data_IF_638657665690
#
_entry.id   IF_638657665690
#
_cell.length_a   1.000
_cell.length_b   1.000
_cell.length_c   1.000
_cell.angle_alpha   90.00
_cell.angle_beta   90.00
_cell.angle_gamma   90.00
#
_symmetry.space_group_name_H-M   'P 1'
#
loop_
_entity.id
_entity.type
_entity.pdbx_description
1 polymer ?
#
# COMPACT_ATOMS: atom_id res chain seq x y z
N UNK A 1 3.99 -16.36 -11.60
CA UNK A 1 3.42 -15.38 -11.00
C UNK A 1 3.49 -14.19 -11.63
N UNK A 2 2.49 -13.24 -11.76
CA UNK A 2 2.90 -11.77 -12.72
C UNK A 2 3.54 -10.75 -11.31
N UNK A 3 3.07 -10.39 -9.91
CA UNK A 3 3.69 -10.08 -9.37
C UNK A 3 5.50 -10.33 -9.00
N UNK A 4 5.85 -11.54 -9.50
CA UNK A 4 7.34 -12.20 -9.24
C UNK A 4 7.91 -11.79 -10.88
N UNK A 5 7.45 -11.65 -11.68
CA UNK A 5 7.84 -11.03 -12.89
C UNK A 5 8.30 -9.35 -12.80
N UNK A 6 7.24 -8.60 -12.43
CA UNK A 6 7.61 -7.17 -11.86
C UNK A 6 8.49 -7.28 -11.28
N UNK A 7 8.63 -8.18 -9.87
CA UNK A 7 9.49 -7.60 -8.93
C UNK A 7 10.97 -8.07 -9.80
N UNK A 8 11.32 -9.04 -10.17
CA UNK A 8 12.45 -9.43 -10.84
C UNK A 8 12.65 -7.98 -12.20
N UNK A 9 11.74 -7.54 -12.75
CA UNK A 9 12.23 -6.53 -13.47
C UNK A 9 12.80 -5.16 -12.91
N UNK A 10 12.30 -5.48 -11.39
CA UNK A 10 12.41 -3.88 -10.56
C UNK A 10 14.03 -4.40 -9.69
N UNK A 11 14.01 -5.07 -9.21
CA UNK A 11 15.20 -5.74 -8.60
C UNK A 11 16.33 -6.03 -9.69
N UNK A 12 16.87 -4.76 -9.99
CA UNK A 12 18.37 -5.46 -10.86
C UNK A 12 19.56 -4.92 -10.09
N UNK A 13 19.80 -4.95 -8.90
CA UNK A 13 20.83 -4.76 -8.12
C UNK A 13 20.42 -5.60 -6.55
N UNK A 14 20.75 -6.59 -5.97
CA UNK A 14 20.26 -7.20 -5.04
C UNK A 14 18.60 -7.92 -5.20
N UNK A 15 18.32 -8.37 -4.34
CA UNK A 15 16.72 -9.01 -4.50
C UNK A 15 16.46 -9.94 -3.10
N UNK A 16 14.65 -10.32 -3.37
CA UNK A 16 14.05 -10.60 -2.49
C UNK A 16 13.74 -12.58 -3.05
N UNK A 17 13.46 -12.66 -2.38
CA UNK A 17 12.61 -14.19 -2.28
C UNK A 17 11.21 -14.02 -2.33
N UNK A 18 10.09 -14.38 -3.38
CA UNK A 18 8.96 -14.13 -3.00
C UNK A 18 8.30 -15.14 -2.71
N UNK A 19 7.45 -16.08 -1.95
CA UNK A 19 6.61 -16.90 -1.94
C UNK A 19 5.18 -16.40 -1.92
N UNK A 20 4.32 -17.39 -2.97
CA UNK A 20 2.70 -16.64 -2.99
C UNK A 20 2.08 -17.66 -2.06
N UNK A 21 1.05 -17.52 -1.83
CA UNK A 21 0.11 -19.03 -0.88
C UNK A 21 0.01 -20.47 -1.01
N UNK A 22 0.27 -20.55 -2.25
CA UNK A 22 0.73 -21.79 -3.02
C UNK A 22 2.27 -22.65 -2.29
N UNK A 23 2.89 -21.66 -1.53
CA UNK A 23 4.03 -21.76 -1.45
C UNK A 23 5.01 -22.14 -2.27
N UNK A 24 4.89 -21.74 -3.75
CA UNK A 24 5.48 -21.96 -4.40
C UNK A 24 6.63 -20.68 -4.35
N UNK A 25 7.84 -21.04 -4.68
CA UNK A 25 9.36 -19.69 -4.63
C UNK A 25 9.47 -19.08 -5.67
N UNK A 26 9.75 -17.81 -5.84
CA UNK A 26 9.89 -16.77 -6.80
C UNK A 26 10.92 -16.19 -6.30
N UNK A 27 12.57 -16.57 -7.04
CA UNK A 27 13.43 -15.52 -7.31
C UNK A 27 13.38 -13.97 -8.02
N UNK A 28 13.61 -13.39 -7.07
CA UNK A 28 13.53 -11.66 -8.06
C UNK A 28 14.60 -11.41 -7.66
N UNK A 29 15.38 -11.08 -8.87
CA UNK A 29 16.83 -10.49 -8.84
C UNK A 29 18.04 -11.12 -8.25
N UNK A 30 19.22 -10.54 -7.71
CA UNK A 30 20.06 -11.23 -6.79
C UNK A 30 20.37 -11.65 -5.51
N UNK A 31 18.88 -11.99 -4.74
CA UNK A 31 19.06 -12.22 -3.15
C UNK A 31 20.04 -12.46 -2.63
N UNK A 32 20.63 -12.30 -1.63
CA UNK A 32 21.48 -12.48 -0.80
C UNK A 32 21.67 -14.05 -0.34
N UNK A 33 23.05 -14.87 -0.56
CA UNK A 33 23.29 -16.38 -0.18
C UNK A 33 22.45 -16.75 1.02
N UNK A 34 22.99 -15.55 2.31
CA UNK A 34 22.53 -15.95 3.25
C UNK A 34 21.51 -15.17 4.16
N UNK A 35 20.55 -15.65 4.62
CA UNK A 35 19.21 -14.98 5.20
C UNK A 35 19.34 -13.90 4.38
N UNK A 36 18.42 -14.21 2.87
CA UNK A 36 17.71 -13.99 1.66
C UNK A 36 16.27 -13.28 2.15
N UNK A 37 15.97 -11.81 2.00
CA UNK A 37 15.22 -11.53 2.04
C UNK A 37 13.77 -12.18 1.74
N UNK A 38 13.09 -12.37 2.34
CA UNK A 38 11.41 -13.50 1.52
C UNK A 38 10.73 -12.63 2.03
N UNK A 39 9.71 -12.31 1.02
CA UNK A 39 8.10 -11.84 0.93
C UNK A 39 7.49 -12.82 0.84
N UNK A 40 6.19 -13.36 1.90
CA UNK A 40 5.64 -14.26 2.06
C UNK A 40 3.89 -13.55 1.68
N UNK A 41 3.07 -14.13 0.86
CA UNK A 41 1.53 -13.83 0.11
C UNK A 41 0.97 -14.79 1.13
N UNK A 42 0.07 -14.73 1.91
CA UNK A 42 -0.40 -15.40 2.28
C UNK A 42 -2.43 -16.12 1.92
N UNK A 43 -2.33 -14.75 0.98
CA UNK A 43 -3.97 -14.88 0.63
C UNK A 43 -3.39 -14.68 -1.20
N UNK A 44 -4.43 -15.57 -2.13
CA UNK A 44 -3.96 -15.94 -3.53
C UNK A 44 -4.29 -14.46 -4.09
N UNK A 45 -5.37 -13.85 -3.74
CA UNK A 45 -5.55 -11.91 -4.71
C UNK A 45 -4.67 -11.33 -3.82
N UNK A 46 -3.74 -11.38 -3.15
CA UNK A 46 -2.52 -10.16 -2.69
C UNK A 46 -2.14 -9.91 -3.59
N UNK A 47 -1.63 -10.89 -4.80
CA UNK A 47 -1.10 -11.25 -5.88
C UNK A 47 -1.33 -10.06 -7.15
N UNK A 48 -2.84 -10.02 -7.53
CA UNK A 48 -3.57 -8.97 -8.18
C UNK A 48 -3.95 -7.65 -7.10
N UNK A 49 -4.06 -7.45 -6.42
CA UNK A 49 -4.42 -6.11 -5.34
C UNK A 49 -3.20 -5.56 -5.30
N UNK A 50 -2.06 -6.49 -5.22
CA UNK A 50 -1.10 -5.16 -5.23
C UNK A 50 -0.69 -4.65 -6.38
N UNK A 51 -0.63 -5.31 -7.30
CA UNK A 51 -0.29 -5.35 -8.82
C UNK A 51 -1.51 -3.95 -9.46
N UNK A 52 -2.62 -4.20 -8.72
CA UNK A 52 -3.51 -3.31 -8.80
C UNK A 52 -3.38 -1.72 -8.21
N UNK A 53 -3.13 -1.89 -6.91
CA UNK A 53 -2.70 -0.85 -6.40
C UNK A 53 -1.97 -0.93 -4.66
N UNK A 54 -0.67 -0.84 -5.17
CA UNK A 54 0.47 -1.69 -4.19
C UNK A 54 0.50 -0.35 -3.20
N UNK A 55 -0.08 0.80 -3.11
CA UNK A 55 0.22 1.48 -2.35
C UNK A 55 -0.81 1.57 -0.95
N UNK A 56 -2.00 0.93 -1.28
CA UNK A 56 -2.74 0.40 -0.49
C UNK A 56 -2.57 -0.73 -0.16
N UNK A 57 -2.73 -1.45 -1.00
CA UNK A 57 -3.10 -3.13 -0.73
C UNK A 57 -1.20 -3.87 -0.03
N UNK A 58 -0.23 -3.42 -0.17
CA UNK A 58 0.70 -3.24 0.45
C UNK A 58 0.64 -2.99 1.96
N UNK A 59 0.65 -2.19 2.33
CA UNK A 59 0.74 -1.66 3.79
C UNK A 59 -0.67 -2.02 4.67
N UNK A 60 -1.74 -2.71 3.78
CA UNK A 60 -2.77 -2.74 4.77
C UNK A 60 -2.36 -4.66 4.66
N UNK A 61 -2.09 -5.27 3.89
CA UNK A 61 -2.00 -6.55 3.75
C UNK A 61 -0.98 -7.20 4.69
N UNK A 62 0.24 -6.15 4.97
CA UNK A 62 1.00 -6.31 5.77
C UNK A 62 0.54 -6.28 7.46
N UNK A 63 -0.03 -4.97 7.48
CA UNK A 63 -0.69 -4.45 8.78
C UNK A 63 -2.01 -5.93 9.12
N UNK A 64 -2.51 -6.41 8.45
CA UNK A 64 -3.39 -7.77 8.58
C UNK A 64 -2.77 -8.95 8.75
N UNK A 65 -1.48 -8.87 8.51
CA UNK A 65 -0.66 -10.52 8.55
C UNK A 65 -0.99 -10.93 7.76
N UNK A 66 -1.46 -10.86 6.29
CA UNK A 66 -1.36 -11.56 5.13
C UNK A 66 -0.51 -11.12 4.59
N UNK A 67 0.93 -10.20 4.90
CA UNK A 67 2.35 -10.20 4.26
C UNK A 67 3.12 -10.38 5.14
N UNK A 68 3.71 -11.22 5.02
CA UNK A 68 4.91 -11.39 5.94
C UNK A 68 6.12 -11.30 5.37
N UNK A 69 6.93 -10.43 6.17
CA UNK A 69 8.69 -10.32 5.60
C UNK A 69 9.74 -11.04 6.51
N UNK A 70 9.87 -12.29 6.42
CA UNK A 70 11.38 -13.00 6.71
C UNK A 70 12.23 -12.45 6.71
N UNK A 71 13.70 -12.90 7.49
CA UNK A 71 14.75 -12.49 7.27
C UNK A 71 15.28 -11.07 7.20
N UNK A 72 14.16 -10.00 7.68
CA UNK A 72 14.44 -8.69 7.30
C UNK A 72 13.24 -7.90 8.16
N UNK A 73 13.94 -7.00 8.44
CA UNK A 73 12.67 -5.83 9.28
C UNK A 73 12.28 -4.96 8.18
N UNK A 74 10.69 -4.60 7.99
CA UNK A 74 10.02 -4.25 7.02
C UNK A 74 10.90 -3.04 6.55
N UNK A 75 11.77 -2.27 7.36
CA UNK A 75 12.73 -0.79 6.91
C UNK A 75 13.80 -1.16 5.81
N UNK A 76 14.54 -2.49 6.01
CA UNK A 76 15.14 -3.37 5.65
C UNK A 76 14.61 -3.79 3.99
N UNK A 77 13.62 -4.01 4.17
CA UNK A 77 12.63 -4.44 2.76
C UNK A 77 12.38 -3.61 2.13
N UNK A 78 11.90 -2.18 2.55
CA UNK A 78 11.42 -0.94 2.23
C UNK A 78 12.78 -0.41 1.42
N UNK A 79 13.92 -0.09 2.19
CA UNK A 79 15.27 0.41 1.55
C UNK A 79 15.68 -0.55 0.39
N UNK A 80 15.30 -2.08 0.34
CA UNK A 80 16.17 -3.10 -0.99
C UNK A 80 14.93 -2.24 -2.06
N UNK A 81 13.67 -2.32 -1.64
CA UNK A 81 12.98 -1.53 -2.91
C UNK A 81 13.06 -0.22 -3.16
N UNK A 82 13.45 0.67 -2.63
CA UNK A 82 13.58 2.14 -2.95
C UNK A 82 14.80 2.48 -3.64
N UNK A 83 15.76 1.20 -3.09
CA UNK A 83 17.27 1.38 -3.64
C UNK A 83 16.93 0.96 -4.87
N UNK A 84 16.41 0.21 -5.64
CA UNK A 84 15.73 -0.18 -6.93
C UNK A 84 15.43 0.38 -8.13
N UNK A 85 14.10 1.03 -6.66
CA UNK A 85 12.90 1.77 -7.77
C UNK A 85 13.76 3.32 -8.44
N UNK A 86 14.78 3.53 -7.09
CA UNK A 86 15.11 4.97 -7.65
C UNK A 86 16.55 4.86 -8.88
N UNK A 87 16.61 3.81 -9.32
CA UNK A 87 17.62 3.28 -10.52
C UNK A 87 16.95 2.96 -11.73
N UNK A 88 15.82 2.84 -11.80
CA UNK A 88 15.38 2.71 -13.18
C UNK A 88 15.17 3.91 -14.03
N UNK A 89 16.31 3.93 -14.87
CA UNK A 89 15.98 4.48 -16.04
C UNK A 89 14.62 4.32 -16.68
N UNK A 90 14.06 5.74 -17.01
CA UNK A 90 12.45 5.65 -17.24
C UNK A 90 12.54 5.03 -18.34
N UNK A 91 12.50 4.03 -18.92
CA UNK A 91 12.36 3.18 -19.73
C UNK A 91 10.88 3.39 -20.39
N UNK A 92 10.70 3.80 -22.01
CA UNK A 92 9.36 4.11 -22.29
C UNK A 92 8.32 2.89 -22.35
N UNK A 93 8.24 1.94 -21.90
CA UNK A 93 7.66 0.76 -21.39
C UNK A 93 6.78 1.66 -19.64
N UNK A 94 7.61 1.62 -18.99
CA UNK A 94 7.49 2.19 -17.57
C UNK A 94 6.81 3.89 -17.69
N UNK A 95 7.22 4.71 -18.59
CA UNK A 95 6.14 5.97 -18.94
C UNK A 95 5.29 5.23 -18.95
N UNK A 96 4.80 4.39 -19.97
CA UNK A 96 3.44 4.16 -20.44
C UNK A 96 2.14 3.26 -19.74
N UNK A 97 3.12 2.35 -18.71
CA UNK A 97 2.59 1.74 -17.27
C UNK A 97 2.31 2.79 -16.67
N UNK A 98 2.98 3.72 -16.10
CA UNK A 98 2.86 4.90 -15.20
C UNK A 98 1.73 5.69 -15.61
N UNK A 99 1.63 6.09 -17.04
CA UNK A 99 0.64 7.32 -17.39
C UNK A 99 -0.61 6.39 -17.56
N UNK A 100 -0.90 5.05 -17.61
CA UNK A 100 -2.08 3.71 -17.70
C UNK A 100 -2.35 3.79 -16.16
N UNK A 101 -1.28 3.55 -15.32
CA UNK A 101 -1.69 3.86 -13.96
C UNK A 101 -2.67 5.12 -13.05
N UNK A 102 -1.96 6.06 -13.92
CA UNK A 102 -2.27 7.47 -13.54
C UNK A 102 -3.78 7.70 -13.57
N UNK A 103 -3.47 7.34 -15.09
CA UNK A 103 -4.90 7.26 -15.85
C UNK A 103 -6.08 6.86 -15.16
N UNK A 104 -5.88 5.41 -14.38
CA UNK A 104 -6.59 4.30 -13.85
C UNK A 104 -6.83 4.91 -11.98
N UNK A 105 -5.97 5.86 -12.00
CA UNK A 105 -6.22 5.95 -10.38
C UNK A 105 -6.76 7.28 -10.28
N UNK A 106 -6.72 7.98 -11.59
CA UNK A 106 -7.80 8.97 -11.69
C UNK A 106 -9.29 8.71 -11.54
N UNK A 107 -9.24 7.51 -12.68
CA UNK A 107 -10.93 7.24 -12.61
C UNK A 107 -11.05 6.81 -11.31
N UNK A 108 -10.62 6.07 -10.70
CA UNK A 108 -10.93 5.20 -9.17
C UNK A 108 -10.56 6.39 -8.03
N UNK A 109 -9.84 7.28 -8.02
CA UNK A 109 -9.91 8.55 -7.16
C UNK A 109 -10.81 9.25 -7.53
N UNK A 110 -11.66 8.74 -8.70
CA UNK A 110 -12.76 10.51 -9.07
C UNK A 110 -13.89 10.10 -8.28
N UNK A 111 -13.54 11.72 -6.89
CA UNK A 111 -14.80 11.33 -6.19
C UNK A 111 -15.95 12.17 -6.79
N UNK A 112 -17.02 11.21 -7.08
CA UNK A 112 -18.24 12.06 -7.53
C UNK A 112 -18.88 13.05 -6.30
N UNK A 113 -19.30 14.23 -6.54
CA UNK A 113 -19.77 14.67 -5.70
C UNK A 113 -20.81 14.25 -4.55
N UNK A 114 -21.71 13.22 -4.87
CA UNK A 114 -22.36 12.55 -3.80
C UNK A 114 -21.36 11.44 -2.85
N UNK A 115 -20.46 10.92 -3.29
CA UNK A 115 -19.48 9.87 -2.58
C UNK A 115 -18.60 11.16 -1.99
N UNK A 116 -18.29 11.97 -2.02
CA UNK A 116 -17.73 13.02 -1.41
C UNK A 116 -18.68 13.28 -0.20
N UNK A 117 -20.07 13.94 -0.63
CA UNK A 117 -20.44 14.08 0.86
C UNK A 117 -20.61 13.00 1.64
N UNK A 118 -21.12 11.74 0.93
CA UNK A 118 -20.90 10.73 1.71
C UNK A 118 -20.08 10.14 2.72
N UNK A 119 -19.05 10.60 1.92
CA UNK A 119 -17.19 10.08 2.56
C UNK A 119 -17.11 11.42 3.91
N UNK A 120 -17.25 12.36 3.69
CA UNK A 120 -17.37 13.64 4.85
C UNK A 120 -18.17 13.25 5.91
N UNK A 121 -20.06 12.78 5.16
CA UNK A 121 -20.69 12.60 6.58
C UNK A 121 -20.05 11.11 7.34
N UNK A 122 -19.49 10.11 6.94
CA UNK A 122 -18.84 9.11 7.72
C UNK A 122 -17.54 9.24 8.29
N UNK A 123 -17.01 9.85 7.76
CA UNK A 123 -16.18 10.74 8.09
C UNK A 123 -16.02 11.65 9.96
N UNK A 124 -17.53 12.24 9.75
CA UNK A 124 -17.82 13.17 10.75
C UNK A 124 -18.82 12.09 11.66
N UNK A 125 -19.05 11.13 11.20
CA UNK A 125 -20.32 10.32 11.72
C UNK A 125 -19.61 8.91 12.38
N UNK A 126 -18.43 8.95 12.42
CA UNK A 126 -17.04 8.12 12.85
C UNK A 126 -17.52 8.72 14.71
N UNK A 127 -18.90 8.31 14.57
CA UNK A 127 -18.90 7.68 15.96
C UNK A 127 -20.06 7.62 16.52
N UNK A 128 -21.20 8.05 15.43
CA UNK A 128 -22.65 8.41 15.67
C UNK A 128 -23.07 9.26 16.99
N UNK A 129 -23.65 8.43 17.72
CA UNK A 129 -23.79 8.68 19.39
C UNK A 129 -22.72 8.10 20.10
N UNK A 130 -21.60 7.10 19.79
CA UNK A 130 -21.08 7.11 19.94
C UNK A 130 -19.40 7.59 19.68
N UNK A 131 -19.60 8.49 18.67
CA UNK A 131 -18.19 9.56 17.93
C UNK A 131 -18.43 10.62 18.44
N UNK A 132 -19.13 11.07 19.38
CA UNK A 132 -19.19 12.05 20.40
C UNK A 132 -18.70 11.93 21.27
N UNK A 133 -17.96 10.73 21.74
CA UNK A 133 -17.08 10.31 23.03
C UNK A 133 -16.02 10.55 22.36
N UNK A 134 -15.79 9.78 20.87
CA UNK A 134 -14.63 10.12 21.01
C UNK A 134 -13.75 11.16 20.70
N UNK A 135 -14.39 12.35 19.75
CA UNK A 135 -14.08 13.88 20.00
C UNK A 135 -14.53 14.30 21.31
N UNK A 136 -14.99 13.72 22.52
CA UNK A 136 -14.97 14.35 23.68
C UNK A 136 -13.36 14.08 24.58
N UNK A 137 -13.61 12.80 24.32
CA UNK A 137 -11.93 12.38 24.55
C UNK A 137 -10.78 12.71 24.58
N UNK A 138 -10.65 13.35 22.86
CA UNK A 138 -9.76 14.00 22.46
C UNK A 138 -9.61 15.29 22.26
N UNK A 139 -10.40 15.72 22.47
CA UNK A 139 -10.34 17.42 21.99
C UNK A 139 -11.44 18.15 23.74
N UNK A 140 -10.48 18.76 23.90
CA UNK A 140 -11.27 19.79 25.41
C UNK A 140 -11.83 20.34 24.92
N UNK A 141 -12.42 20.54 25.84
CA UNK A 141 -13.86 21.76 26.13
C UNK A 141 -13.79 23.00 25.34
N UNK A 142 -12.26 23.84 25.01
CA UNK A 142 -12.26 24.88 24.12
C UNK A 142 -11.80 24.75 22.64
N UNK A 143 -11.44 23.12 22.47
CA UNK A 143 -11.07 22.75 21.44
C UNK A 143 -12.43 22.64 19.90
N UNK A 144 -13.60 22.05 20.93
CA UNK A 144 -14.69 21.82 20.22
C UNK A 144 -15.51 23.12 19.69
N UNK A 145 -15.50 24.27 20.30
CA UNK A 145 -15.66 25.62 19.72
C UNK A 145 -15.65 26.14 18.06
N UNK A 146 -13.87 25.68 18.31
CA UNK A 146 -13.41 25.49 16.59
C UNK A 146 -13.77 24.71 15.79
N UNK A 147 -14.35 23.63 16.30
CA UNK A 147 -15.16 22.96 14.92
C UNK A 147 -16.61 22.86 14.64
N UNK A 148 -17.01 23.24 15.66
CA UNK A 148 -18.26 23.74 15.21
C UNK A 148 -18.69 25.34 14.30
N UNK A 149 -17.23 26.55 14.30
CA UNK A 149 -17.39 27.36 13.76
C UNK A 149 -17.16 27.31 12.12
N UNK A 150 -16.60 25.48 11.56
CA UNK A 150 -16.51 25.33 9.97
C UNK A 150 -17.39 24.43 9.66
N UNK A 151 -18.25 24.71 10.41
CA UNK A 151 -20.04 24.14 9.99
C UNK A 151 -21.02 25.62 8.99
N UNK A 152 -20.51 26.64 9.07
CA UNK A 152 -21.29 28.02 8.56
C UNK A 152 -21.12 28.13 7.19
#
# INVERSE_FOLDING_TARGET
MILAKLFTKIFKEGGIILIDSENQKYICGSPRQINPITLKLLKKDLNWKILLNPELEFPEGFMRGDIIIENASLKEFLMEVIKNLGRNEVSTASIFFKKVYQAWRFITNFNFPGKSKKNVEAHYDIGGRKGEILYDVMLDKYHRQYLSLIHI
#
